data_IF_542412731692
#
_entry.id   IF_542412731692
#
_cell.length_a   1.000
_cell.length_b   1.000
_cell.length_c   1.000
_cell.angle_alpha   90.00
_cell.angle_beta   90.00
_cell.angle_gamma   90.00
#
_symmetry.space_group_name_H-M   'P 1'
#
loop_
_entity.id
_entity.type
_entity.pdbx_description
1 polymer ?
#
# COMPACT_ATOMS: atom_id res chain seq x y z
N UNK A 1 -0.74 -16.59 -11.99
CA UNK A 1 0.18 -17.35 -13.34
C UNK A 1 1.32 -17.96 -13.26
N UNK A 2 1.45 -18.89 -14.04
CA UNK A 2 2.70 -19.56 -13.88
C UNK A 2 3.62 -18.91 -13.78
N UNK A 3 4.85 -19.26 -13.39
CA UNK A 3 5.49 -18.17 -12.86
C UNK A 3 7.18 -18.10 -13.74
N UNK A 4 6.97 -18.84 -14.83
CA UNK A 4 7.96 -18.71 -16.35
C UNK A 4 7.36 -17.37 -17.42
N UNK A 5 5.73 -16.84 -16.74
CA UNK A 5 4.83 -16.22 -17.77
C UNK A 5 5.80 -14.92 -18.01
N UNK A 6 6.15 -14.86 -17.29
CA UNK A 6 6.87 -12.96 -16.46
C UNK A 6 7.87 -13.04 -17.44
N UNK A 7 8.87 -14.09 -17.50
CA UNK A 7 9.90 -14.31 -17.96
C UNK A 7 10.27 -14.15 -19.73
N UNK A 8 8.84 -14.96 -20.07
CA UNK A 8 8.62 -15.17 -21.34
C UNK A 8 8.22 -13.84 -21.69
N UNK A 9 6.90 -13.10 -21.14
CA UNK A 9 6.83 -11.94 -21.77
C UNK A 9 8.18 -10.69 -21.83
N UNK A 10 9.06 -10.68 -20.80
CA UNK A 10 10.08 -10.03 -20.69
C UNK A 10 10.82 -10.24 -21.89
N UNK A 11 11.08 -11.41 -22.34
CA UNK A 11 12.19 -12.16 -23.17
C UNK A 11 11.67 -11.86 -24.90
N UNK A 12 10.80 -11.92 -24.81
CA UNK A 12 9.77 -11.51 -25.80
C UNK A 12 9.87 -9.96 -26.38
N UNK A 13 9.51 -9.25 -24.91
CA UNK A 13 9.76 -7.62 -25.59
C UNK A 13 11.19 -7.38 -25.83
N UNK A 14 12.19 -7.77 -25.21
CA UNK A 14 13.80 -7.74 -25.29
C UNK A 14 14.02 -7.89 -26.95
N UNK A 15 13.34 -9.53 -26.88
CA UNK A 15 13.79 -9.29 -28.97
C UNK A 15 13.05 -8.11 -29.69
N UNK A 16 11.82 -7.84 -29.39
CA UNK A 16 11.30 -6.83 -30.27
C UNK A 16 12.11 -5.58 -29.95
N UNK A 17 12.27 -5.10 -29.25
CA UNK A 17 13.52 -4.56 -28.51
C UNK A 17 14.88 -4.35 -29.45
N UNK A 18 15.31 -5.09 -29.38
CA UNK A 18 16.54 -5.82 -30.47
C UNK A 18 16.63 -5.84 -31.80
N UNK A 19 15.46 -6.09 -32.15
CA UNK A 19 15.19 -6.05 -33.86
C UNK A 19 14.55 -4.31 -34.05
N UNK A 20 13.90 -4.01 -33.55
CA UNK A 20 13.57 -2.57 -33.63
C UNK A 20 15.19 -1.77 -33.81
N UNK A 21 15.89 -2.15 -32.81
CA UNK A 21 17.20 -1.62 -32.60
C UNK A 21 18.05 -1.59 -33.52
N UNK A 22 18.21 -2.70 -34.25
CA UNK A 22 18.86 -3.75 -35.94
C UNK A 22 18.44 -2.51 -37.06
N UNK A 23 17.31 -1.94 -36.78
CA UNK A 23 16.78 -0.98 -38.04
C UNK A 23 16.81 0.19 -38.38
N UNK A 24 16.57 0.93 -36.76
CA UNK A 24 16.38 2.13 -36.43
C UNK A 24 17.56 2.53 -35.75
N UNK A 25 17.93 3.67 -36.27
CA UNK A 25 19.13 4.26 -36.04
C UNK A 25 19.50 4.96 -34.52
N UNK A 26 20.80 5.67 -34.21
CA UNK A 26 20.56 6.07 -32.74
C UNK A 26 19.70 6.44 -31.39
N UNK A 27 18.84 7.12 -32.04
CA UNK A 27 17.41 7.41 -30.87
C UNK A 27 16.51 6.09 -30.13
N UNK A 28 17.00 5.24 -30.45
CA UNK A 28 16.59 3.77 -30.13
C UNK A 28 16.82 3.29 -29.00
N UNK A 29 17.86 4.38 -28.22
CA UNK A 29 18.00 3.50 -27.31
C UNK A 29 17.16 3.08 -26.22
N UNK A 30 16.33 4.44 -25.76
CA UNK A 30 14.60 4.22 -24.79
C UNK A 30 13.90 3.30 -25.69
N UNK A 31 13.92 2.18 -26.55
CA UNK A 31 13.33 1.09 -26.82
C UNK A 31 13.73 -0.21 -25.41
N UNK A 32 15.31 -0.53 -25.47
CA UNK A 32 15.84 -0.85 -24.16
C UNK A 32 14.83 -0.27 -22.96
N UNK A 33 14.17 0.38 -22.87
CA UNK A 33 14.20 0.83 -21.00
C UNK A 33 12.57 -0.02 -20.72
N UNK A 34 11.87 -0.46 -22.31
CA UNK A 34 10.55 -0.85 -21.32
C UNK A 34 10.71 -2.27 -21.12
N UNK A 35 11.49 -3.55 -21.57
CA UNK A 35 11.62 -4.03 -20.93
C UNK A 35 11.60 -3.88 -19.58
N UNK A 36 12.76 -3.40 -19.00
CA UNK A 36 12.95 -2.68 -17.70
C UNK A 36 11.78 -2.50 -16.78
N UNK A 37 11.02 -1.35 -17.67
CA UNK A 37 9.72 -0.75 -17.02
C UNK A 37 8.74 -2.06 -16.56
N UNK A 38 8.66 -2.93 -17.66
CA UNK A 38 8.10 -3.94 -17.77
C UNK A 38 8.20 -4.87 -16.22
N UNK A 39 10.04 -4.94 -16.36
CA UNK A 39 9.95 -6.03 -15.24
C UNK A 39 10.02 -5.56 -14.09
N UNK A 40 10.22 -4.33 -13.53
CA UNK A 40 9.81 -3.30 -12.15
C UNK A 40 8.43 -3.62 -12.18
N UNK A 41 7.18 -3.50 -12.92
CA UNK A 41 6.11 -3.86 -12.09
C UNK A 41 5.77 -5.63 -11.35
N UNK A 42 6.94 -6.48 -11.65
CA UNK A 42 7.28 -7.73 -10.91
C UNK A 42 7.35 -7.23 -9.79
N UNK A 43 8.18 -6.31 -9.32
CA UNK A 43 8.65 -6.08 -8.06
C UNK A 43 9.98 -7.14 -7.37
N UNK A 44 10.19 -8.08 -8.28
CA UNK A 44 11.60 -9.17 -8.05
C UNK A 44 12.34 -8.62 -8.78
N UNK A 45 13.32 -8.80 -7.66
CA UNK A 45 15.25 -8.29 -8.00
C UNK A 45 15.55 -9.36 -9.19
N UNK A 46 15.13 -11.13 -9.32
CA UNK A 46 15.52 -11.79 -10.05
C UNK A 46 14.91 -10.92 -11.24
N UNK A 47 14.02 -10.85 -11.59
CA UNK A 47 13.26 -10.68 -13.11
C UNK A 47 13.65 -9.52 -13.43
N UNK A 48 14.16 -7.86 -12.85
CA UNK A 48 14.57 -6.94 -13.47
C UNK A 48 16.03 -7.37 -13.53
N UNK A 49 17.19 -8.14 -13.01
CA UNK A 49 18.45 -8.13 -13.22
C UNK A 49 18.58 -8.94 -14.63
N UNK A 50 17.01 -10.12 -14.96
CA UNK A 50 17.20 -11.01 -16.05
C UNK A 50 16.81 -9.99 -17.09
N UNK A 51 16.22 -9.22 -17.03
CA UNK A 51 15.40 -8.01 -18.11
C UNK A 51 16.74 -7.40 -18.55
N UNK A 52 17.70 -7.17 -17.49
CA UNK A 52 18.68 -6.04 -17.43
C UNK A 52 19.71 -6.56 -18.58
N UNK A 53 20.41 -8.32 -18.45
CA UNK A 53 20.91 -9.23 -18.98
C UNK A 53 20.88 -9.44 -20.21
N UNK A 54 19.40 -9.80 -21.14
CA UNK A 54 18.33 -9.60 -21.52
C UNK A 54 19.00 -8.69 -22.83
N UNK A 55 18.42 -7.47 -22.04
CA UNK A 55 18.74 -6.09 -22.91
C UNK A 55 20.30 -5.85 -23.12
N UNK A 56 20.94 -6.05 -22.23
CA UNK A 56 22.64 -5.61 -22.64
C UNK A 56 22.94 -6.71 -23.78
N UNK A 57 22.44 -7.87 -23.73
CA UNK A 57 22.45 -8.63 -25.15
C UNK A 57 21.89 -8.85 -25.88
N UNK A 58 21.17 -7.91 -26.25
CA UNK A 58 20.16 -7.66 -27.26
C UNK A 58 21.05 -5.81 -28.21
N UNK A 59 21.32 -5.34 -27.04
CA UNK A 59 22.04 -4.08 -27.50
C UNK A 59 23.46 -4.47 -28.07
N UNK A 60 23.86 -5.71 -27.34
CA UNK A 60 25.46 -5.85 -28.43
C UNK A 60 24.98 -6.49 -29.64
N UNK A 61 24.11 -7.91 -29.74
CA UNK A 61 23.45 -8.21 -30.41
C UNK A 61 22.76 -6.86 -32.08
N UNK A 62 21.91 -6.06 -31.70
CA UNK A 62 21.78 -5.11 -32.26
C UNK A 62 22.60 -3.97 -33.11
N UNK A 63 23.89 -3.99 -32.35
CA UNK A 63 25.12 -3.14 -32.46
C UNK A 63 25.42 -3.99 -34.05
N UNK A 64 25.80 -4.92 -33.61
CA UNK A 64 26.53 -5.96 -34.72
C UNK A 64 25.91 -6.21 -35.86
N UNK A 65 23.83 -6.77 -35.36
CA UNK A 65 23.65 -7.02 -37.16
C UNK A 65 22.98 -5.90 -37.31
N UNK A 66 22.49 -4.54 -36.64
CA UNK A 66 22.24 -3.25 -37.63
C UNK A 66 23.37 -2.72 -38.63
N UNK A 67 24.82 -3.27 -38.40
CA UNK A 67 26.17 -2.68 -38.66
C UNK A 67 26.11 -3.69 -39.83
N UNK A 68 26.24 -4.88 -39.65
CA UNK A 68 26.57 -5.83 -41.28
C UNK A 68 24.78 -6.18 -41.80
N UNK A 69 23.39 -5.62 -41.48
CA UNK A 69 22.34 -6.14 -42.33
C UNK A 69 21.62 -5.00 -42.27
N UNK A 70 21.59 -3.83 -41.13
CA UNK A 70 20.69 -2.73 -41.05
C UNK A 70 21.49 -1.24 -41.42
N UNK A 71 20.51 -0.40 -40.91
CA UNK A 71 20.51 1.13 -41.27
C UNK A 71 21.38 1.63 -40.10
N UNK A 72 22.59 1.26 -39.54
CA UNK A 72 23.36 1.76 -38.68
C UNK A 72 23.78 3.01 -38.92
N UNK A 73 23.79 4.00 -37.98
CA UNK A 73 24.31 5.39 -38.34
C UNK A 73 25.49 5.28 -38.81
N UNK A 74 26.56 4.39 -38.14
CA UNK A 74 27.62 3.48 -38.46
C UNK A 74 27.64 3.20 -39.89
N UNK A 75 26.88 2.45 -40.74
CA UNK A 75 27.00 1.97 -42.31
C UNK A 75 26.42 3.41 -42.73
N UNK A 76 25.68 4.06 -42.18
CA UNK A 76 25.51 5.29 -42.99
C UNK A 76 26.68 6.26 -43.30
N UNK A 77 27.96 6.16 -42.08
CA UNK A 77 28.75 7.14 -42.33
C UNK A 77 30.09 5.82 -43.00
N UNK A 78 29.92 5.03 -43.13
CA UNK A 78 31.69 3.77 -43.79
C UNK A 78 30.73 3.73 -45.32
N UNK A 79 29.20 3.79 -45.64
CA UNK A 79 28.67 3.22 -47.08
C UNK A 79 29.04 4.65 -47.82
N UNK A 80 29.22 5.73 -47.43
CA UNK A 80 29.55 6.70 -47.65
C UNK A 80 30.83 6.61 -49.14
N UNK A 81 30.96 7.07 -50.24
CA UNK A 81 32.16 7.17 -51.39
C UNK A 81 33.88 7.29 -50.59
N UNK A 82 34.11 7.54 -48.92
CA UNK A 82 35.27 8.22 -48.43
C UNK A 82 35.81 6.77 -47.81
N UNK A 83 36.70 6.43 -47.45
CA UNK A 83 37.35 5.83 -46.42
C UNK A 83 37.37 6.03 -44.95
N UNK A 84 37.46 4.45 -44.38
CA UNK A 84 37.52 5.05 -43.01
C UNK A 84 38.54 5.68 -42.33
N UNK A 85 39.87 5.78 -42.81
CA UNK A 85 40.65 6.83 -42.87
C UNK A 85 41.04 8.06 -43.15
N UNK A 86 39.55 8.80 -43.61
CA UNK A 86 38.93 9.62 -44.51
C UNK A 86 38.36 10.62 -43.46
N UNK A 87 37.83 9.61 -43.05
CA UNK A 87 36.48 9.73 -41.57
C UNK A 87 37.59 10.24 -40.58
N UNK A 88 38.26 9.58 -40.33
CA UNK A 88 39.71 9.50 -39.12
C UNK A 88 40.36 10.51 -39.14
N UNK A 89 40.95 11.57 -40.29
CA UNK A 89 41.60 12.33 -40.67
C UNK A 89 40.46 13.62 -40.30
N UNK A 90 39.59 13.64 -40.69
CA UNK A 90 38.79 14.49 -40.14
C UNK A 90 38.42 14.85 -38.59
N UNK A 91 38.33 13.93 -37.96
CA UNK A 91 38.02 13.41 -36.50
C UNK A 91 39.30 14.28 -36.07
N UNK A 92 40.94 13.94 -36.85
CA UNK A 92 41.90 14.31 -36.03
C UNK A 92 42.16 16.26 -36.11
N UNK A 93 41.18 16.58 -36.67
CA UNK A 93 41.72 17.70 -37.26
C UNK A 93 40.45 18.82 -36.29
N UNK A 94 40.74 18.52 -34.55
CA UNK A 94 40.15 19.38 -33.53
C UNK A 94 38.82 18.43 -32.64
N UNK A 95 38.63 17.17 -33.11
CA UNK A 95 37.81 15.91 -32.34
C UNK A 95 38.59 15.18 -31.57
N UNK A 96 37.63 14.41 -31.18
CA UNK A 96 38.04 13.29 -30.04
C UNK A 96 38.76 12.05 -30.58
N UNK A 97 40.01 11.80 -30.63
CA UNK A 97 41.22 11.11 -31.08
C UNK A 97 40.42 9.04 -30.23
N UNK A 98 39.47 8.60 -31.51
CA UNK A 98 39.40 7.84 -30.87
C UNK A 98 40.72 6.38 -31.45
N UNK A 99 40.96 6.45 -30.59
CA UNK A 99 42.45 5.11 -30.91
C UNK A 99 41.42 3.98 -31.67
N UNK A 100 42.02 4.04 -33.21
CA UNK A 100 41.68 3.13 -34.31
C UNK A 100 42.30 2.14 -33.87
N UNK A 101 41.40 0.79 -33.78
CA UNK A 101 41.60 -0.75 -34.21
C UNK A 101 41.02 -1.18 -35.48
N UNK A 102 42.27 -1.48 -36.10
CA UNK A 102 41.08 -1.90 -37.60
C UNK A 102 40.11 -2.88 -37.24
N UNK A 103 40.01 -3.75 -35.90
CA UNK A 103 38.73 -4.88 -35.86
C UNK A 103 37.48 -3.74 -35.55
N UNK A 104 36.38 -3.63 -36.80
CA UNK A 104 35.35 -2.58 -36.51
C UNK A 104 34.23 -3.74 -34.86
N UNK A 105 34.55 -4.73 -35.41
CA UNK A 105 33.58 -5.34 -33.81
C UNK A 105 34.24 -4.52 -32.35
N UNK A 106 35.35 -4.69 -32.04
CA UNK A 106 35.65 -3.92 -30.94
C UNK A 106 35.11 -2.30 -31.21
N UNK A 107 35.49 -1.46 -32.08
CA UNK A 107 34.84 -0.12 -32.24
C UNK A 107 33.17 -0.50 -32.27
N UNK A 108 32.64 -1.21 -32.32
CA UNK A 108 31.10 -1.54 -32.01
C UNK A 108 30.69 -1.72 -30.61
N UNK A 109 31.75 -3.23 -29.94
CA UNK A 109 31.12 -2.70 -28.60
C UNK A 109 32.00 -2.02 -27.76
N UNK A 110 32.55 -1.33 -27.84
CA UNK A 110 33.83 0.12 -27.55
C UNK A 110 32.81 1.05 -27.21
N UNK A 111 32.68 1.61 -28.63
CA UNK A 111 31.61 3.01 -28.39
C UNK A 111 30.67 2.95 -28.59
N UNK A 112 29.85 2.24 -29.06
CA UNK A 112 28.22 1.68 -28.93
C UNK A 112 27.59 0.68 -28.08
N UNK A 113 28.03 -0.33 -27.98
CA UNK A 113 26.94 -1.23 -27.01
C UNK A 113 27.73 -1.21 -25.50
N UNK A 114 28.84 -0.20 -25.57
CA UNK A 114 29.29 -0.64 -23.88
C UNK A 114 28.70 0.56 -23.25
N UNK A 115 28.43 1.92 -23.96
CA UNK A 115 28.13 3.33 -23.37
C UNK A 115 26.38 2.77 -23.39
N UNK A 116 25.81 2.30 -24.35
CA UNK A 116 24.51 1.76 -23.93
C UNK A 116 24.29 0.97 -22.82
N UNK A 117 24.76 0.08 -22.56
CA UNK A 117 24.76 -1.02 -21.50
C UNK A 117 24.99 -0.27 -20.31
N UNK A 118 26.02 0.76 -20.04
CA UNK A 118 25.77 1.38 -19.05
C UNK A 118 25.25 2.22 -18.83
N UNK A 119 24.37 2.91 -19.62
CA UNK A 119 23.50 3.73 -19.45
C UNK A 119 21.84 3.06 -18.66
N UNK A 120 21.59 1.42 -19.46
CA UNK A 120 20.73 0.91 -19.08
C UNK A 120 21.04 0.42 -17.39
N UNK A 121 22.22 -0.02 -17.74
CA UNK A 121 22.76 -0.60 -15.83
C UNK A 121 22.57 0.32 -14.83
N UNK A 122 22.62 1.97 -15.33
CA UNK A 122 22.42 2.55 -14.16
C UNK A 122 20.91 3.37 -14.01
N UNK A 123 20.47 3.40 -15.45
CA UNK A 123 18.93 2.87 -15.26
C UNK A 123 17.92 2.02 -14.41
N UNK A 124 18.62 0.87 -14.39
CA UNK A 124 18.27 -0.29 -13.80
C UNK A 124 18.25 -0.37 -12.20
N UNK A 125 19.59 0.34 -11.99
CA UNK A 125 19.74 0.90 -10.03
C UNK A 125 18.76 2.26 -10.35
N UNK A 126 18.67 3.16 -10.49
CA UNK A 126 17.92 3.99 -10.47
C UNK A 126 15.86 3.56 -10.15
N UNK A 127 15.52 2.28 -10.77
CA UNK A 127 14.41 2.01 -10.93
C UNK A 127 13.95 1.26 -9.99
N UNK A 128 15.38 0.24 -9.54
CA UNK A 128 15.50 -0.34 -8.11
C UNK A 128 14.82 0.41 -6.81
N UNK A 129 15.65 1.27 -6.66
CA UNK A 129 15.98 2.33 -5.73
C UNK A 129 14.58 2.85 -5.61
N UNK A 130 14.32 3.58 -6.82
CA UNK A 130 12.67 3.84 -6.60
C UNK A 130 11.46 2.86 -6.39
N UNK A 131 11.59 1.72 -7.02
CA UNK A 131 11.12 0.92 -6.54
C UNK A 131 10.69 0.29 -4.44
N UNK A 132 12.15 0.34 -4.09
CA UNK A 132 12.23 -0.21 -2.64
C UNK A 132 11.35 1.03 -1.95
N UNK A 133 12.04 2.29 -2.45
CA UNK A 133 11.29 3.44 -1.55
C UNK A 133 9.98 3.55 -1.58
N UNK A 134 9.16 3.64 -3.15
CA UNK A 134 7.65 3.67 -2.93
C UNK A 134 7.28 2.32 -1.82
N UNK A 135 8.08 1.15 -2.48
CA UNK A 135 7.33 0.12 -0.66
C UNK A 135 7.35 -0.21 -0.01
N UNK A 136 8.05 0.88 0.69
CA UNK A 136 8.82 1.40 2.03
C UNK A 136 7.81 2.49 2.69
N UNK A 137 7.50 3.45 1.70
CA UNK A 137 6.79 4.91 2.04
C UNK A 137 5.34 4.10 1.78
N UNK A 138 4.67 3.14 1.23
CA UNK A 138 3.61 2.68 1.46
C UNK A 138 2.94 2.08 2.34
N UNK A 139 4.02 1.25 3.11
CA UNK A 139 4.27 0.59 4.32
C UNK A 139 4.23 1.58 5.41
N UNK A 140 5.01 2.75 5.25
CA UNK A 140 5.23 3.49 6.07
C UNK A 140 3.51 4.27 6.09
N UNK A 141 3.16 4.89 5.09
CA UNK A 141 2.23 5.05 5.50
C UNK A 141 1.01 4.48 6.21
N UNK A 142 0.94 3.53 5.80
CA UNK A 142 -0.25 2.19 6.09
C UNK A 142 -0.13 2.22 7.51
N UNK A 143 1.25 2.08 8.22
CA UNK A 143 1.30 2.06 9.49
C UNK A 143 1.23 3.33 10.44
N UNK A 144 1.14 4.82 9.18
CA UNK A 144 0.91 6.16 9.87
C UNK A 144 -0.14 6.07 9.84
N UNK A 145 -0.98 6.04 9.36
CA UNK A 145 -2.53 5.52 9.35
C UNK A 145 -3.11 4.52 10.38
N UNK A 146 -2.67 3.36 10.42
CA UNK A 146 -3.21 2.66 10.89
C UNK A 146 -3.33 3.51 12.84
N UNK A 147 -1.87 4.06 12.89
CA UNK A 147 -1.67 4.90 14.67
C UNK A 147 -2.88 5.93 14.67
N UNK A 148 -2.79 6.44 13.64
CA UNK A 148 -3.56 7.79 13.48
C UNK A 148 -4.87 7.26 13.92
N UNK A 149 -5.68 6.30 13.32
CA UNK A 149 -7.05 5.81 13.63
C UNK A 149 -7.63 5.21 14.39
N UNK A 150 -6.57 4.56 15.31
CA UNK A 150 -6.57 3.29 16.14
C UNK A 150 -6.62 3.88 17.17
N UNK A 151 -6.69 3.24 18.08
CA UNK A 151 -6.75 2.98 19.64
C UNK A 151 -5.32 2.07 20.46
N UNK A 152 -4.64 2.85 20.53
CA UNK A 152 -3.32 1.87 20.83
C UNK A 152 -3.74 0.67 21.68
N UNK A 153 -4.29 1.04 22.48
CA UNK A 153 -4.61 -0.46 23.71
C UNK A 153 -5.58 -1.14 23.42
N UNK A 154 -6.83 -0.64 22.62
CA UNK A 154 -8.16 -1.80 22.49
C UNK A 154 -7.91 -2.23 20.94
N UNK A 155 -7.10 -1.43 20.40
CA UNK A 155 -6.94 -1.68 18.65
C UNK A 155 -8.19 -1.65 17.86
N UNK A 156 -9.31 -1.12 18.78
CA UNK A 156 -10.47 -0.38 17.81
C UNK A 156 -10.05 1.04 17.28
N UNK A 157 -10.82 1.30 16.36
CA UNK A 157 -10.91 3.05 15.72
C UNK A 157 -10.95 4.05 17.25
N UNK A 158 -10.18 4.98 16.92
CA UNK A 158 -10.07 5.85 18.18
C UNK A 158 -11.14 7.00 18.09
N UNK A 159 -11.02 7.61 18.69
CA UNK A 159 -11.83 9.31 18.56
C UNK A 159 -11.58 9.90 17.33
N UNK A 160 -10.94 10.55 16.77
CA UNK A 160 -9.95 10.73 15.78
C UNK A 160 -10.87 10.22 14.46
N UNK A 161 -10.87 9.07 14.28
CA UNK A 161 -11.63 8.30 13.39
C UNK A 161 -12.98 8.25 13.40
N UNK A 162 -13.79 7.97 14.53
CA UNK A 162 -14.97 8.47 14.96
C UNK A 162 -15.60 9.84 14.66
N UNK A 163 -14.96 10.91 14.81
CA UNK A 163 -15.17 12.05 14.49
C UNK A 163 -14.93 12.81 12.88
N UNK A 164 -14.09 11.84 12.17
CA UNK A 164 -14.12 11.92 11.06
C UNK A 164 -14.94 11.17 9.94
N UNK A 165 -15.06 9.86 10.70
CA UNK A 165 -16.30 9.27 9.72
C UNK A 165 -17.63 9.84 10.25
N UNK A 166 -17.75 10.21 11.55
CA UNK A 166 -19.39 11.10 11.66
C UNK A 166 -19.63 12.09 10.94
N UNK A 167 -18.81 13.31 10.68
CA UNK A 167 -18.66 14.36 10.24
C UNK A 167 -18.87 13.91 8.22
N UNK A 168 -18.10 12.88 7.90
CA UNK A 168 -17.60 13.06 6.67
C UNK A 168 -18.53 11.20 5.54
N UNK A 169 -18.90 10.82 6.27
CA UNK A 169 -18.87 9.37 5.69
C UNK A 169 -20.54 8.94 5.90
N UNK A 170 -20.92 8.76 7.39
CA UNK A 170 -22.19 8.27 7.83
C UNK A 170 -23.33 9.54 7.47
N UNK A 171 -23.01 10.49 7.21
CA UNK A 171 -24.34 11.12 6.43
C UNK A 171 -24.67 11.03 5.38
N UNK A 172 -23.78 10.00 4.20
CA UNK A 172 -24.01 9.69 2.87
C UNK A 172 -25.27 8.53 3.30
N UNK A 173 -24.82 7.59 3.68
CA UNK A 173 -25.83 6.55 4.07
C UNK A 173 -27.19 7.06 4.61
N UNK A 174 -27.60 5.72 3.96
CA UNK A 174 -29.59 5.51 3.78
C UNK A 174 -29.94 5.50 5.54
N UNK A 175 -29.38 4.71 6.34
CA UNK A 175 -29.60 4.85 7.89
C UNK A 175 -28.62 4.10 8.28
N UNK A 176 -28.49 4.00 9.43
CA UNK A 176 -27.52 4.09 10.61
C UNK A 176 -28.25 3.44 11.98
N UNK A 177 -27.14 2.72 12.97
CA UNK A 177 -27.62 2.30 14.06
C UNK A 177 -27.02 2.49 14.99
N UNK A 178 -26.82 3.52 15.92
CA UNK A 178 -25.74 3.95 17.11
C UNK A 178 -25.74 3.52 18.41
N UNK A 179 -25.02 2.64 18.74
CA UNK A 179 -25.22 2.11 19.94
C UNK A 179 -23.90 2.57 20.97
N UNK A 180 -24.26 3.18 21.88
CA UNK A 180 -23.31 3.16 22.93
C UNK A 180 -22.93 2.77 24.13
N UNK A 181 -21.45 2.58 24.96
CA UNK A 181 -21.24 1.73 25.55
C UNK A 181 -20.50 2.08 26.87
N UNK A 182 -20.59 2.08 27.70
CA UNK A 182 -20.04 2.84 28.66
C UNK A 182 -19.88 1.77 30.39
N UNK A 183 -18.23 1.45 30.35
CA UNK A 183 -18.00 0.61 31.46
C UNK A 183 -18.60 0.86 33.37
N UNK A 184 -19.28 -0.29 33.73
CA UNK A 184 -19.64 0.36 34.86
C UNK A 184 -18.79 0.16 36.21
N UNK A 185 -18.75 1.29 37.13
CA UNK A 185 -17.44 1.29 38.00
C UNK A 185 -16.00 1.44 37.64
N UNK A 186 -15.38 1.46 36.56
CA UNK A 186 -14.33 1.71 36.17
C UNK A 186 -13.22 2.79 37.21
N UNK A 187 -13.76 3.56 37.26
CA UNK A 187 -13.06 4.09 38.54
C UNK A 187 -12.88 3.16 40.01
N UNK A 188 -14.20 2.91 40.44
CA UNK A 188 -13.86 2.24 41.63
C UNK A 188 -13.09 0.91 41.57
N UNK A 189 -13.25 0.48 40.29
CA UNK A 189 -12.13 -0.70 40.04
C UNK A 189 -10.61 0.13 40.30
N UNK A 190 -10.38 0.82 39.34
CA UNK A 190 -9.00 1.83 39.81
C UNK A 190 -8.40 1.91 41.16
N UNK A 191 -9.37 2.69 41.86
CA UNK A 191 -9.26 2.54 43.22
C UNK A 191 -8.62 1.74 44.50
N UNK A 192 -9.59 0.73 44.05
CA UNK A 192 -9.76 -0.41 44.89
C UNK A 192 -8.83 -1.20 44.27
N UNK A 193 -8.34 -1.97 43.28
CA UNK A 193 -7.33 -2.74 42.67
C UNK A 193 -6.36 -2.16 41.80
N UNK A 194 -6.14 -0.95 41.42
CA UNK A 194 -4.98 0.01 40.93
C UNK A 194 -5.48 -0.33 39.16
N UNK A 195 -4.75 0.89 38.13
CA UNK A 195 -5.17 0.80 36.82
C UNK A 195 -4.69 -0.45 35.96
N UNK A 196 -3.66 -1.01 36.73
CA UNK A 196 -3.87 -2.61 35.80
C UNK A 196 -5.18 -3.70 35.51
N UNK A 197 -5.66 -3.05 37.13
CA UNK A 197 -7.18 -3.78 36.60
C UNK A 197 -8.39 -3.06 35.99
N UNK A 198 -8.27 -1.50 36.30
CA UNK A 198 -9.41 -1.30 35.23
C UNK A 198 -8.57 -1.48 33.54
N UNK A 199 -7.48 -1.10 33.37
CA UNK A 199 -7.10 -1.38 31.93
C UNK A 199 -7.72 -2.87 31.51
N UNK A 200 -7.63 -3.80 32.39
CA UNK A 200 -8.17 -5.07 31.78
C UNK A 200 -9.73 -5.25 31.31
N UNK A 201 -10.32 -4.17 32.26
CA UNK A 201 -11.68 -4.16 31.93
C UNK A 201 -12.35 -3.30 30.83
N UNK A 202 -10.79 -2.64 30.31
CA UNK A 202 -11.10 -1.78 28.51
C UNK A 202 -11.30 -2.96 27.77
N UNK A 203 -9.78 -3.62 28.18
CA UNK A 203 -9.15 -4.24 26.85
C UNK A 203 -10.34 -6.31 26.75
N UNK A 204 -10.68 -5.87 27.98
CA UNK A 204 -12.01 -7.55 27.83
C UNK A 204 -13.42 -6.45 27.03
N UNK A 205 -13.46 -5.72 27.65
CA UNK A 205 -14.53 -5.03 26.45
C UNK A 205 -14.67 -4.59 25.25
N UNK A 206 -13.45 -4.78 25.01
CA UNK A 206 -12.99 -3.79 23.83
C UNK A 206 -13.06 -4.97 22.60
N UNK A 207 -12.02 -6.27 23.39
CA UNK A 207 -12.27 -7.63 22.65
C UNK A 207 -13.73 -8.15 22.51
N UNK A 208 -14.62 -7.96 23.12
CA UNK A 208 -16.26 -8.07 22.68
C UNK A 208 -16.81 -7.28 21.91
N UNK A 209 -16.46 -5.91 21.84
CA UNK A 209 -17.21 -5.45 20.80
C UNK A 209 -16.45 -5.85 19.35
N UNK A 210 -15.14 -5.95 19.48
CA UNK A 210 -14.06 -6.18 18.25
C UNK A 210 -15.26 -7.38 17.64
N UNK A 211 -15.20 -8.22 18.34
CA UNK A 211 -15.48 -10.10 17.96
C UNK A 211 -17.10 -9.73 17.28
N UNK A 212 -17.66 -8.81 17.60
CA UNK A 212 -18.75 -7.99 16.66
C UNK A 212 -18.66 -7.35 15.69
N UNK A 213 -17.88 -6.51 15.63
CA UNK A 213 -17.06 -5.81 14.49
C UNK A 213 -17.05 -6.29 12.79
N UNK A 214 -17.50 -5.90 11.54
CA UNK A 214 -17.09 -6.13 10.60
C UNK A 214 -17.42 -5.16 9.38
N UNK A 215 -17.27 -4.86 8.17
CA UNK A 215 -17.39 -4.25 7.46
C UNK A 215 -18.28 -3.05 7.46
N UNK A 216 -19.43 -3.63 8.04
CA UNK A 216 -20.35 -2.36 8.01
C UNK A 216 -21.03 -2.31 9.73
N UNK A 217 -20.36 -2.69 10.55
CA UNK A 217 -20.00 -2.34 11.93
C UNK A 217 -18.86 -1.99 12.80
N UNK A 218 -19.23 -0.69 12.51
CA UNK A 218 -17.63 -0.06 13.50
C UNK A 218 -17.36 0.02 14.76
N UNK A 219 -16.77 -0.66 15.40
CA UNK A 219 -16.48 0.28 16.76
C UNK A 219 -15.11 1.05 17.12
N UNK A 220 -15.22 1.94 18.15
CA UNK A 220 -14.99 3.14 18.27
C UNK A 220 -14.59 3.23 19.59
N UNK A 221 -13.20 3.38 20.42
CA UNK A 221 -13.33 4.09 21.26
C UNK A 221 -13.41 5.43 21.78
N UNK A 222 -14.15 6.02 22.17
CA UNK A 222 -14.64 7.54 22.27
C UNK A 222 -13.80 8.52 23.34
N UNK A 223 -14.01 7.37 24.55
CA UNK A 223 -13.28 8.05 26.24
C UNK A 223 -12.78 6.94 26.59
N UNK A 224 -12.13 7.03 28.43
CA UNK A 224 -11.61 6.57 28.85
C UNK A 224 -12.57 4.61 29.02
N UNK A 225 -13.47 4.95 29.08
CA UNK A 225 -14.58 4.08 29.22
C UNK A 225 -16.09 3.96 28.29
N UNK A 226 -15.84 5.15 27.67
CA UNK A 226 -17.20 5.18 26.42
C UNK A 226 -16.31 4.22 24.81
N UNK A 227 -17.53 3.26 24.45
CA UNK A 227 -17.88 2.65 22.94
C UNK A 227 -18.81 3.27 22.49
N UNK A 228 -18.41 3.32 20.92
CA UNK A 228 -19.24 4.04 20.06
C UNK A 228 -19.29 2.84 18.95
N UNK A 229 -20.44 1.64 18.60
CA UNK A 229 -20.57 1.12 17.92
C UNK A 229 -21.34 1.67 16.72
N UNK A 230 -21.46 1.79 15.47
CA UNK A 230 -22.00 2.23 14.33
C UNK A 230 -22.45 1.10 13.33
N UNK A 231 -23.30 0.61 12.99
CA UNK A 231 -24.04 -0.37 12.38
C UNK A 231 -24.61 1.14 10.81
N UNK A 232 -24.17 0.02 9.89
CA UNK A 232 -24.30 0.55 8.62
C UNK A 232 -25.78 -0.04 7.99
N UNK A 233 -26.83 0.83 7.45
CA UNK A 233 -27.74 0.06 7.09
C UNK A 233 -28.25 -1.10 8.08
N UNK A 234 -28.63 -0.90 9.35
CA UNK A 234 -28.92 -1.68 10.11
C UNK A 234 -30.17 -2.59 9.14
N UNK A 235 -30.44 -4.07 9.71
CA UNK A 235 -31.29 -5.05 9.52
C UNK A 235 -32.38 -4.49 10.71
N UNK A 236 -33.92 -4.59 10.86
CA UNK A 236 -34.56 -4.53 11.78
C UNK A 236 -34.01 -5.63 12.96
N UNK A 237 -34.08 -4.94 13.76
CA UNK A 237 -33.16 -6.01 15.89
C UNK A 237 -31.79 -6.20 15.47
N UNK A 238 -31.26 -5.74 13.96
CA UNK A 238 -29.59 -5.79 14.09
C UNK A 238 -28.89 -5.24 15.40
N UNK A 239 -29.21 -4.08 15.49
CA UNK A 239 -28.65 -3.14 16.63
C UNK A 239 -29.17 -3.77 18.10
N UNK A 240 -30.33 -4.51 18.65
CA UNK A 240 -30.67 -5.08 19.39
C UNK A 240 -29.94 -6.49 19.78
N UNK A 241 -29.51 -7.30 18.28
CA UNK A 241 -29.09 -8.69 18.72
C UNK A 241 -27.82 -8.25 19.12
N UNK A 242 -26.89 -7.71 18.45
CA UNK A 242 -25.39 -7.43 18.35
C UNK A 242 -25.39 -6.75 20.40
N UNK A 243 -26.34 -6.03 20.96
CA UNK A 243 -26.42 -5.59 22.23
C UNK A 243 -26.30 -7.09 23.41
N UNK A 244 -27.38 -8.05 22.73
CA UNK A 244 -27.40 -9.44 23.45
C UNK A 244 -26.46 -9.90 23.55
N UNK A 245 -25.65 -10.70 21.94
CA UNK A 245 -24.39 -11.34 22.08
C UNK A 245 -23.40 -10.52 22.61
N UNK A 246 -22.95 -9.17 22.69
CA UNK A 246 -22.22 -8.39 23.82
C UNK A 246 -22.32 -8.71 25.53
N UNK A 247 -23.37 -8.63 25.44
CA UNK A 247 -24.59 -8.69 26.91
C UNK A 247 -23.77 -9.89 27.54
N UNK A 248 -24.07 -10.89 26.84
CA UNK A 248 -24.20 -12.30 27.43
C UNK A 248 -22.80 -12.66 27.14
N UNK A 249 -21.68 -12.36 26.40
CA UNK A 249 -20.30 -12.83 26.07
C UNK A 249 -19.74 -12.29 27.40
N UNK A 250 -20.22 -10.68 27.99
CA UNK A 250 -19.35 -10.40 29.34
C UNK A 250 -19.60 -10.95 30.13
N UNK A 251 -21.10 -11.49 30.43
CA UNK A 251 -21.35 -12.44 31.47
C UNK A 251 -20.73 -14.39 31.81
N UNK A 252 -20.69 -14.32 30.84
CA UNK A 252 -19.48 -15.37 30.52
C UNK A 252 -18.00 -15.40 30.89
N UNK A 253 -17.55 -14.46 30.49
CA UNK A 253 -16.25 -13.89 30.68
C UNK A 253 -15.75 -13.12 32.27
N UNK A 254 -14.62 -13.57 32.66
CA UNK A 254 -13.37 -12.48 33.92
C UNK A 254 -12.84 -11.90 32.86
N UNK A 255 -12.33 -10.76 33.11
CA UNK A 255 -11.62 -10.02 33.11
C UNK A 255 -9.91 -10.41 33.72
N UNK A 256 -8.95 -10.05 33.60
CA UNK A 256 -7.64 -10.83 34.74
C UNK A 256 -7.99 -10.14 36.07
N UNK A 257 -8.08 -10.70 36.83
CA UNK A 257 -8.13 -11.18 38.23
C UNK A 257 -9.51 -11.56 38.54
N UNK A 258 -10.09 -12.11 37.74
CA UNK A 258 -11.81 -12.39 37.65
C UNK A 258 -12.98 -12.11 37.96
N UNK A 259 -12.35 -11.08 37.89
CA UNK A 259 -14.06 -9.26 38.06
C UNK A 259 -14.92 -9.16 36.58
N UNK A 260 -15.64 -9.53 36.68
CA UNK A 260 -16.66 -9.57 36.12
C UNK A 260 -17.10 -7.79 34.92
N UNK A 261 -16.95 -7.75 34.06
CA UNK A 261 -17.14 -6.64 32.79
C UNK A 261 -18.72 -6.19 33.03
N UNK A 262 -19.16 -5.30 33.79
CA UNK A 262 -20.28 -4.87 33.09
C UNK A 262 -21.05 -3.53 32.30
N UNK A 263 -21.90 -3.11 31.77
CA UNK A 263 -21.89 -1.64 30.82
C UNK A 263 -23.00 -1.42 30.56
N UNK A 264 -23.19 -0.01 31.15
CA UNK A 264 -24.43 0.54 30.60
C UNK A 264 -24.51 0.68 29.12
N UNK A 265 -25.66 0.70 28.41
CA UNK A 265 -25.59 0.76 26.98
C UNK A 265 -27.02 1.58 26.63
N UNK A 266 -27.08 2.16 25.29
CA UNK A 266 -28.39 2.65 24.96
C UNK A 266 -27.65 2.58 22.97
N UNK A 267 -29.05 2.56 22.55
CA UNK A 267 -29.24 2.54 21.37
C UNK A 267 -30.57 2.85 20.56
N UNK A 268 -29.83 4.24 19.45
CA UNK A 268 -30.64 4.76 18.86
C UNK A 268 -30.35 4.23 16.97
N UNK A 269 -31.05 4.26 16.22
CA UNK A 269 -32.16 4.26 14.59
C UNK A 269 -31.72 5.27 14.20
N UNK A 270 -31.78 5.67 12.77
CA UNK A 270 -32.25 6.55 11.85
C UNK A 270 -31.72 7.10 10.91
N UNK A 271 -31.86 8.00 10.31
CA UNK A 271 -30.87 8.33 9.19
C UNK A 271 -29.55 9.00 9.11
N UNK A 272 -29.16 8.40 8.21
CA UNK A 272 -27.50 8.60 7.86
C UNK A 272 -27.25 10.65 8.16
N UNK A 273 -28.57 10.97 7.35
CA UNK A 273 -27.98 12.57 7.52
C UNK A 273 -28.68 13.71 8.42
N UNK A 274 -28.70 12.55 9.65
CA UNK A 274 -29.46 13.07 11.08
C UNK A 274 -28.22 12.19 12.00
N UNK A 275 -27.50 11.82 11.78
CA UNK A 275 -26.21 11.15 12.71
C UNK A 275 -25.93 11.97 13.90
N UNK A 276 -26.03 13.13 14.10
CA UNK A 276 -25.90 13.68 15.32
C UNK A 276 -26.83 14.11 16.18
N UNK A 277 -28.18 13.51 15.49
CA UNK A 277 -29.21 13.70 16.67
C UNK A 277 -29.29 11.73 17.03
N UNK A 278 -29.35 11.02 16.12
CA UNK A 278 -29.38 9.56 16.41
C UNK A 278 -28.11 9.39 17.49
N UNK A 279 -26.63 10.12 17.19
CA UNK A 279 -26.07 9.73 18.61
C UNK A 279 -25.97 10.36 19.90
N UNK A 280 -26.60 11.75 19.44
CA UNK A 280 -26.92 12.08 21.21
C UNK A 280 -28.34 11.33 21.38
N UNK A 281 -29.33 10.88 20.80
CA UNK A 281 -30.21 10.08 21.62
C UNK A 281 -29.50 8.36 22.12
N UNK A 282 -28.79 8.18 21.20
CA UNK A 282 -28.21 6.61 21.89
C UNK A 282 -27.46 6.91 22.84
N UNK A 283 -26.57 8.06 23.02
CA UNK A 283 -26.34 8.73 24.52
C UNK A 283 -26.76 8.69 25.46
N UNK A 284 -28.13 9.50 25.13
CA UNK A 284 -29.19 9.88 25.83
C UNK A 284 -29.78 8.51 27.13
N UNK A 285 -29.98 7.65 26.06
CA UNK A 285 -30.79 6.16 26.60
C UNK A 285 -29.61 5.21 27.08
N UNK A 286 -28.36 5.25 26.77
CA UNK A 286 -27.19 4.89 27.77
C UNK A 286 -26.86 5.28 29.32
N UNK A 287 -26.84 6.88 29.03
CA UNK A 287 -26.70 7.54 30.15
C UNK A 287 -28.24 7.03 31.09
N UNK A 288 -29.60 6.91 30.71
CA UNK A 288 -30.90 6.64 31.48
C UNK A 288 -30.04 5.27 32.05
N UNK A 289 -30.28 4.25 31.38
CA UNK A 289 -29.69 2.93 31.52
C UNK A 289 -28.63 2.67 32.83
N UNK A 290 -27.54 3.71 32.68
CA UNK A 290 -26.40 3.54 33.83
C UNK A 290 -27.58 4.04 34.98
N UNK A 291 -28.32 5.33 35.04
CA UNK A 291 -29.12 5.73 36.28
C UNK A 291 -29.68 4.62 36.66
N UNK A 292 -30.92 3.97 35.79
CA UNK A 292 -31.56 3.06 36.40
C UNK A 292 -30.96 1.56 36.96
N UNK A 293 -29.93 1.50 36.53
CA UNK A 293 -28.71 0.62 37.00
C UNK A 293 -28.45 0.70 38.29
N UNK A 294 -28.21 1.72 39.06
CA UNK A 294 -27.46 2.58 40.18
C UNK A 294 -28.75 2.53 41.56
N UNK A 295 -29.90 2.90 40.63
CA UNK A 295 -31.17 3.01 42.06
C UNK A 295 -31.46 2.04 42.16
N UNK A 296 -31.35 0.58 41.50
CA UNK A 296 -31.76 -0.85 41.28
C UNK A 296 -30.88 -1.50 42.66
N UNK A 297 -29.80 -0.82 42.88
CA UNK A 297 -28.87 -1.77 43.87
C UNK A 297 -28.80 -1.02 44.92
N UNK A 298 -28.97 0.06 45.60
CA UNK A 298 -29.72 0.65 46.79
C UNK A 298 -30.94 0.27 47.64
#
# INVERSE_FOLDING_TARGET
AKPWVKYFLIASICIISAIIASFLTFHVVLVYVFPLLLAVQYRERKVLWAALIMDITGVVISSLTGYYYGLCDLNLLFQSNHTLSWYLGIMNEGHIIIPFNENINSILLVYEALPRSFILFIFTIMLRYSVITSHEDAIRIADLTYHKDTDLRTKLFNKNKYEEMVKGYYPSLKRVAVIFWDINNLKKTNDSFGHAMGDALIETMALRLYEQSDSRKCTYRVGGDEFVMIIENPKPGEAEEVIQKVKTSLEQCRAAGGIYVSSAVGCEEGFGSDIELVIKAADKNMYDNKRSSREGRD
#
